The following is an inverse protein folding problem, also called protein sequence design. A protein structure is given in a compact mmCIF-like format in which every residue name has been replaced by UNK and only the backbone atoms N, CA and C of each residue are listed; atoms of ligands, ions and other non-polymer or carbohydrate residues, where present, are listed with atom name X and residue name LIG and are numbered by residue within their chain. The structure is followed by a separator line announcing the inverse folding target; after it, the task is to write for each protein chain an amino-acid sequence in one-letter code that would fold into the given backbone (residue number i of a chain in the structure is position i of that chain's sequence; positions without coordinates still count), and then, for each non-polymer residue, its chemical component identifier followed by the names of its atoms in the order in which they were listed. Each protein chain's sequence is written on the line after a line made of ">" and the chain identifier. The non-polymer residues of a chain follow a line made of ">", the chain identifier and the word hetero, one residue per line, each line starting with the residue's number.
data_IF_971431788143
#
_entry.id   IF_971431788143
#
_cell.length_a   1.000
_cell.length_b   1.000
_cell.length_c   1.000
_cell.angle_alpha   90.00
_cell.angle_beta   90.00
_cell.angle_gamma   90.00
#
_symmetry.space_group_name_H-M   'P 1'
#
loop_
_entity.id
_entity.type
_entity.pdbx_description
1 polymer ?
#
# COMPACT_ATOMS: atom_id res chain seq x y z
N UNK A 1 55.04 37.24 -57.46
CA UNK A 1 54.01 35.85 -56.95
C UNK A 1 53.23 36.11 -57.04
N UNK A 2 51.82 35.94 -58.04
CA UNK A 2 50.66 35.58 -58.02
C UNK A 2 49.32 37.05 -57.53
N UNK A 3 48.84 37.82 -58.30
CA UNK A 3 48.06 38.14 -59.15
C UNK A 3 46.99 37.14 -59.13
N UNK A 4 45.59 38.36 -58.54
CA UNK A 4 44.34 38.03 -59.03
C UNK A 4 43.56 37.07 -57.92
N UNK A 5 42.38 37.47 -57.86
CA UNK A 5 40.87 37.11 -56.88
C UNK A 5 40.04 36.25 -57.34
N UNK A 6 38.93 35.62 -56.77
CA UNK A 6 37.96 34.46 -56.92
C UNK A 6 36.81 34.99 -56.52
N UNK A 7 35.96 35.58 -57.42
CA UNK A 7 34.66 35.75 -57.02
C UNK A 7 33.46 34.52 -57.34
N UNK A 8 32.37 34.70 -56.43
CA UNK A 8 31.53 33.59 -56.86
C UNK A 8 31.43 32.21 -56.22
N UNK A 9 31.02 32.06 -55.36
CA UNK A 9 29.92 31.18 -54.98
C UNK A 9 28.89 31.72 -54.30
N UNK A 10 27.66 32.29 -54.53
CA UNK A 10 26.55 32.82 -53.65
C UNK A 10 26.10 31.07 -53.52
N UNK A 11 26.07 30.65 -52.04
CA UNK A 11 25.83 29.36 -51.94
C UNK A 11 24.66 29.95 -50.52
N UNK A 12 23.75 30.10 -51.01
CA UNK A 12 22.57 30.12 -49.77
C UNK A 12 22.96 29.40 -48.75
N UNK A 13 23.32 29.72 -47.52
CA UNK A 13 23.35 29.03 -46.34
C UNK A 13 22.21 28.78 -45.68
N UNK A 14 21.21 28.14 -45.87
CA UNK A 14 20.53 27.78 -44.63
C UNK A 14 20.63 27.96 -43.50
N UNK A 15 20.68 29.00 -42.85
CA UNK A 15 21.30 29.29 -41.49
C UNK A 15 20.19 28.61 -40.53
N UNK A 16 18.94 28.21 -40.73
CA UNK A 16 17.57 27.28 -40.54
C UNK A 16 17.62 26.33 -39.66
N UNK A 17 18.58 25.01 -39.96
CA UNK A 17 18.74 23.71 -40.21
C UNK A 17 19.21 23.19 -38.38
N UNK A 18 19.55 23.92 -37.50
CA UNK A 18 19.93 23.27 -36.23
C UNK A 18 18.92 23.18 -35.05
N UNK A 19 18.08 24.10 -35.32
CA UNK A 19 16.54 24.37 -34.47
C UNK A 19 15.88 23.87 -34.84
N UNK A 20 15.30 23.25 -36.18
CA UNK A 20 14.36 22.85 -36.81
C UNK A 20 14.49 21.39 -36.58
N UNK A 21 15.89 20.79 -36.47
CA UNK A 21 15.99 19.00 -36.36
C UNK A 21 15.64 18.70 -35.26
N UNK A 22 16.33 19.65 -33.74
CA UNK A 22 15.82 19.54 -32.48
C UNK A 22 14.51 19.82 -31.98
N UNK A 23 13.74 20.72 -32.52
CA UNK A 23 12.16 20.60 -32.49
C UNK A 23 11.75 19.18 -32.79
N UNK A 24 12.24 18.93 -34.07
CA UNK A 24 11.65 17.61 -34.91
C UNK A 24 11.97 16.33 -33.66
N UNK A 25 13.08 16.27 -33.29
CA UNK A 25 13.61 15.02 -32.57
C UNK A 25 12.47 15.49 -30.68
N UNK A 26 12.11 16.14 -30.29
CA UNK A 26 11.43 16.36 -29.17
C UNK A 26 10.17 16.42 -29.74
N UNK A 27 9.29 16.69 -30.58
CA UNK A 27 8.02 16.13 -30.81
C UNK A 27 8.22 14.69 -31.12
N UNK A 28 9.11 13.99 -31.37
CA UNK A 28 9.25 12.31 -32.27
C UNK A 28 9.31 12.14 -31.16
N UNK A 29 10.59 12.42 -29.90
CA UNK A 29 10.62 11.77 -28.56
C UNK A 29 9.10 11.52 -27.56
N UNK A 30 8.17 12.96 -27.83
CA UNK A 30 6.90 13.00 -26.89
C UNK A 30 5.68 12.34 -27.51
N UNK A 31 6.18 12.12 -29.16
CA UNK A 31 4.63 11.37 -29.99
C UNK A 31 4.93 9.79 -29.71
N UNK A 32 6.09 9.55 -29.60
CA UNK A 32 6.77 8.19 -29.16
C UNK A 32 6.26 7.38 -28.41
N UNK A 33 6.68 8.52 -27.09
CA UNK A 33 6.24 7.95 -25.62
C UNK A 33 4.77 7.95 -25.43
N UNK A 34 3.55 8.51 -26.16
CA UNK A 34 2.50 8.60 -26.01
C UNK A 34 1.34 7.31 -27.01
N UNK A 35 2.47 7.11 -28.04
CA UNK A 35 2.34 6.04 -28.24
C UNK A 35 2.10 4.67 -28.06
N UNK A 36 3.40 4.03 -26.68
CA UNK A 36 4.18 2.98 -26.30
C UNK A 36 3.17 3.01 -25.27
N UNK A 37 2.66 4.10 -24.34
CA UNK A 37 1.38 4.29 -23.56
C UNK A 37 0.35 4.13 -23.81
N UNK A 38 0.15 4.45 -24.89
CA UNK A 38 -1.65 4.04 -25.11
C UNK A 38 -1.80 3.47 -25.97
N UNK A 39 -1.66 2.61 -26.98
CA UNK A 39 -1.15 1.44 -28.09
C UNK A 39 -1.44 0.07 -27.40
N UNK A 40 -0.87 -0.70 -26.20
CA UNK A 40 -1.32 -1.83 -25.45
C UNK A 40 -2.43 -1.98 -24.82
N UNK A 41 -2.78 -0.47 -24.79
CA UNK A 41 -4.50 -0.72 -23.92
C UNK A 41 -5.35 -0.80 -24.66
N UNK A 42 -5.54 0.20 -25.82
CA UNK A 42 -5.73 -0.10 -26.96
C UNK A 42 -6.43 -1.44 -28.00
N UNK A 43 -5.01 -2.81 -27.83
CA UNK A 43 -5.63 -3.99 -28.31
C UNK A 43 -5.77 -4.38 -27.16
N UNK A 44 -6.16 -4.35 -26.08
CA UNK A 44 -6.67 -5.34 -24.99
C UNK A 44 -5.11 -5.45 -24.14
N UNK A 45 -4.58 -4.81 -24.06
CA UNK A 45 -3.13 -5.06 -23.59
C UNK A 45 -2.85 -4.83 -22.21
N UNK A 46 -3.09 -4.80 -20.93
CA UNK A 46 -2.79 -4.29 -19.49
C UNK A 46 -1.15 -4.47 -19.29
N UNK A 47 -0.33 -3.62 -18.96
CA UNK A 47 0.69 -3.50 -18.73
C UNK A 47 1.23 -2.18 -17.80
N UNK A 48 2.23 -2.72 -17.18
CA UNK A 48 3.00 -1.97 -16.12
C UNK A 48 3.41 -0.28 -16.61
N UNK A 49 3.57 0.41 -16.04
CA UNK A 49 3.79 1.87 -16.84
C UNK A 49 5.80 1.70 -16.45
N UNK A 50 5.99 0.56 -15.98
CA UNK A 50 7.68 0.15 -15.80
C UNK A 50 7.83 -0.25 -16.97
N UNK A 51 7.09 -1.04 -17.75
CA UNK A 51 7.71 -2.08 -18.96
C UNK A 51 7.06 -0.91 -19.94
N UNK A 52 6.61 -0.32 -20.16
CA UNK A 52 5.56 0.99 -21.42
C UNK A 52 7.03 1.98 -21.15
N UNK A 53 8.08 2.57 -19.99
CA UNK A 53 9.41 3.49 -19.57
C UNK A 53 10.80 1.86 -20.38
N UNK A 54 10.54 1.21 -20.55
CA UNK A 54 11.36 0.41 -20.72
C UNK A 54 11.92 -0.24 -22.35
N UNK A 55 10.37 -0.16 -22.83
CA UNK A 55 10.08 -0.61 -24.03
C UNK A 55 10.37 1.15 -24.85
N UNK A 56 9.94 2.15 -23.90
CA UNK A 56 10.42 3.73 -24.65
C UNK A 56 11.69 3.75 -24.62
N UNK A 57 12.61 3.41 -23.34
CA UNK A 57 14.03 3.27 -23.49
C UNK A 57 15.10 2.91 -24.53
N UNK A 58 14.50 1.60 -24.63
CA UNK A 58 14.93 0.75 -25.77
C UNK A 58 14.56 1.55 -27.17
N UNK A 59 13.46 2.14 -27.46
CA UNK A 59 13.33 2.70 -28.81
C UNK A 59 14.32 3.97 -28.59
N UNK A 60 14.37 4.68 -27.56
CA UNK A 60 15.36 5.99 -27.45
C UNK A 60 16.70 5.83 -28.00
N UNK A 61 17.22 4.42 -27.24
CA UNK A 61 18.27 3.72 -27.70
C UNK A 61 18.77 3.77 -29.53
N UNK A 62 17.37 2.51 -30.03
CA UNK A 62 17.35 2.13 -31.27
C UNK A 62 17.42 3.84 -32.78
N UNK A 63 16.58 5.11 -32.04
CA UNK A 63 16.38 6.11 -32.91
C UNK A 63 17.58 6.71 -32.50
N UNK A 64 18.47 6.50 -31.07
CA UNK A 64 20.08 7.68 -31.13
C UNK A 64 18.96 9.12 -30.41
N UNK A 65 18.05 9.07 -29.76
CA UNK A 65 17.40 10.17 -30.41
C UNK A 65 17.77 10.78 -28.68
N UNK A 66 18.14 12.63 -28.70
CA UNK A 66 18.34 13.07 -27.34
C UNK A 66 17.54 13.45 -26.64
N UNK A 67 16.38 13.48 -26.92
CA UNK A 67 14.82 13.79 -26.24
C UNK A 67 14.63 13.00 -25.91
N UNK A 68 14.45 12.15 -26.32
CA UNK A 68 13.70 10.28 -25.96
C UNK A 68 14.98 10.06 -24.60
N UNK A 69 16.25 9.95 -25.19
CA UNK A 69 16.98 9.68 -23.40
C UNK A 69 16.51 10.48 -22.74
N UNK A 70 16.76 11.65 -22.26
CA UNK A 70 16.43 12.84 -21.30
C UNK A 70 15.26 12.21 -21.01
N UNK A 71 14.21 12.21 -21.81
CA UNK A 71 13.26 11.61 -20.81
C UNK A 71 13.51 10.52 -20.07
N UNK A 72 13.63 9.17 -20.79
CA UNK A 72 13.52 8.43 -20.29
C UNK A 72 14.00 8.32 -19.20
N UNK A 73 15.51 9.34 -19.16
CA UNK A 73 16.15 9.05 -17.80
C UNK A 73 15.94 9.35 -16.73
N UNK A 74 14.86 10.55 -16.78
CA UNK A 74 14.20 11.59 -15.82
C UNK A 74 13.12 10.50 -15.24
N UNK A 75 12.34 9.60 -16.57
CA UNK A 75 11.39 8.68 -15.79
C UNK A 75 11.78 7.67 -15.23
N UNK A 76 12.98 7.10 -15.77
CA UNK A 76 14.05 6.16 -14.73
C UNK A 76 14.26 6.52 -13.48
N UNK A 77 14.29 7.56 -12.71
CA UNK A 77 14.87 8.01 -11.58
C UNK A 77 13.45 7.98 -11.00
N UNK A 78 12.14 8.63 -11.58
CA UNK A 78 11.11 8.33 -11.09
C UNK A 78 10.52 7.37 -10.72
N UNK A 79 10.64 6.41 -11.70
CA UNK A 79 10.29 4.58 -11.48
C UNK A 79 10.68 3.83 -10.46
N UNK A 80 12.52 4.20 -10.29
CA UNK A 80 13.21 4.30 -9.25
C UNK A 80 12.89 4.36 -8.21
N UNK A 81 12.43 5.54 -7.48
CA UNK A 81 12.16 6.61 -6.59
C UNK A 81 10.87 5.74 -5.98
N UNK A 82 10.01 5.91 -6.88
CA UNK A 82 8.36 5.50 -6.76
C UNK A 82 8.36 3.73 -5.95
N UNK A 83 9.05 3.17 -6.84
CA UNK A 83 9.27 1.57 -7.09
C UNK A 83 9.38 1.51 -5.38
N UNK A 84 10.97 1.88 -5.16
CA UNK A 84 11.94 1.50 -3.77
C UNK A 84 10.43 2.39 -2.68
N UNK A 85 10.40 3.78 -2.71
CA UNK A 85 9.17 4.00 -1.53
C UNK A 85 7.98 3.05 -1.45
N UNK A 86 7.13 2.41 -3.06
CA UNK A 86 6.36 1.91 -2.34
C UNK A 86 6.66 0.63 -1.75
N UNK A 87 7.50 -0.16 -2.30
CA UNK A 87 8.39 -1.19 -1.39
C UNK A 87 8.48 -0.84 0.04
N UNK A 88 9.16 0.17 0.70
CA UNK A 88 9.11 0.97 1.91
C UNK A 88 7.49 1.32 2.49
N UNK A 89 6.79 1.65 1.89
CA UNK A 89 5.18 1.75 2.47
C UNK A 89 4.42 0.17 2.90
N UNK A 90 4.97 -0.72 1.67
CA UNK A 90 4.58 -1.75 1.11
C UNK A 90 5.28 -3.08 1.14
N UNK A 91 5.33 -3.88 2.36
CA UNK A 91 6.03 -4.88 1.92
C UNK A 91 5.70 -6.35 1.02
N UNK A 92 4.38 -5.98 0.65
CA UNK A 92 4.19 -6.93 -0.30
C UNK A 92 3.75 -6.68 -1.82
N UNK A 93 3.80 -5.54 -1.94
CA UNK A 93 4.13 -4.72 -3.51
C UNK A 93 5.09 -5.93 -4.20
N UNK A 94 5.92 -6.10 -3.80
CA UNK A 94 6.99 -7.16 -5.02
C UNK A 94 5.89 -8.44 -4.54
N UNK A 95 5.51 -9.14 -4.04
CA UNK A 95 5.02 -10.22 -4.10
C UNK A 95 3.25 -10.07 -4.40
N UNK A 96 3.20 -9.06 -4.45
CA UNK A 96 1.50 -8.51 -5.45
C UNK A 96 1.78 -8.80 -6.47
N UNK A 97 3.11 -8.07 -6.98
CA UNK A 97 3.22 -7.80 -8.62
C UNK A 97 3.72 -9.12 -9.32
N UNK A 98 4.50 -9.92 -8.27
CA UNK A 98 4.53 -11.07 -8.92
C UNK A 98 3.99 -12.63 -8.94
N UNK A 99 3.06 -12.49 -8.47
CA UNK A 99 1.88 -13.17 -8.26
C UNK A 99 0.90 -12.40 -9.57
N UNK A 100 0.88 -11.17 -9.41
CA UNK A 100 0.00 -10.78 -10.52
C UNK A 100 0.72 -11.22 -12.40
N UNK A 101 1.87 -11.66 -12.03
CA UNK A 101 2.59 -12.23 -13.49
C UNK A 101 2.87 -13.13 -13.73
N UNK A 102 3.31 -14.12 -12.52
CA UNK A 102 3.58 -15.33 -12.57
C UNK A 102 2.60 -16.63 -12.36
N UNK A 103 1.23 -15.61 -11.34
CA UNK A 103 0.33 -16.43 -11.06
C UNK A 103 0.82 -17.54 -9.91
N UNK A 104 0.67 -18.98 -10.55
CA UNK A 104 0.99 -20.03 -9.12
C UNK A 104 2.42 -20.31 -9.05
N UNK A 105 3.17 -19.93 -10.36
CA UNK A 105 4.70 -19.90 -10.58
C UNK A 105 5.48 -19.12 -9.56
N UNK A 106 4.50 -18.06 -8.85
CA UNK A 106 5.36 -17.10 -7.40
C UNK A 106 5.90 -17.69 -6.49
N UNK A 107 4.72 -18.81 -6.75
CA UNK A 107 5.51 -19.86 -5.17
C UNK A 107 6.62 -20.70 -5.62
N UNK A 108 7.29 -20.95 -6.69
CA UNK A 108 8.50 -21.58 -7.14
C UNK A 108 10.30 -20.78 -6.51
N UNK A 109 10.59 -21.04 -5.47
CA UNK A 109 11.63 -20.27 -4.88
C UNK A 109 12.80 -20.03 -6.01
N UNK A 110 12.77 -20.50 -7.07
CA UNK A 110 13.93 -20.31 -8.29
C UNK A 110 13.88 -19.23 -9.17
N UNK A 111 12.09 -18.85 -9.17
CA UNK A 111 11.26 -18.19 -9.88
C UNK A 111 11.83 -16.99 -9.43
N UNK A 112 11.25 -17.11 -7.82
CA UNK A 112 11.48 -16.10 -6.60
C UNK A 112 12.60 -15.32 -7.06
N UNK A 113 13.89 -15.93 -7.15
CA UNK A 113 15.00 -15.53 -7.23
C UNK A 113 15.38 -14.67 -8.37
N UNK A 114 15.11 -15.66 -9.38
CA UNK A 114 15.12 -14.83 -11.04
C UNK A 114 14.36 -13.33 -11.00
N UNK A 115 13.16 -13.11 -10.48
CA UNK A 115 12.45 -12.00 -10.21
C UNK A 115 12.99 -11.27 -9.65
N UNK A 116 13.67 -11.63 -8.46
CA UNK A 116 14.29 -10.12 -7.79
C UNK A 116 15.59 -9.89 -8.31
N UNK A 117 16.18 -10.50 -9.29
CA UNK A 117 17.20 -10.05 -10.06
C UNK A 117 16.80 -9.75 -11.05
N UNK A 118 15.65 -9.49 -11.59
CA UNK A 118 14.86 -8.97 -12.56
C UNK A 118 14.56 -7.53 -12.25
N UNK A 119 13.63 -7.60 -11.24
CA UNK A 119 13.73 -6.49 -10.20
C UNK A 119 15.04 -5.76 -9.84
N UNK A 120 15.53 -5.44 -9.32
CA UNK A 120 17.24 -4.87 -9.19
C UNK A 120 17.67 -4.85 -10.30
N UNK A 121 17.55 -5.41 -11.73
CA UNK A 121 17.95 -4.62 -12.75
C UNK A 121 16.95 -4.02 -13.57
N UNK A 122 15.75 -4.05 -13.61
CA UNK A 122 15.15 -2.87 -13.93
C UNK A 122 15.05 -1.80 -13.32
N UNK A 123 14.31 -1.63 -11.99
CA UNK A 123 14.03 -0.69 -11.52
C UNK A 123 15.59 -0.15 -10.76
N UNK A 124 16.80 -0.86 -10.98
CA UNK A 124 17.80 0.02 -10.35
C UNK A 124 19.08 0.69 -10.87
N UNK A 125 19.32 -0.76 -11.11
CA UNK A 125 20.62 -0.72 -12.53
C UNK A 125 20.32 0.10 -13.74
N UNK A 126 19.25 -0.56 -14.32
CA UNK A 126 18.96 0.28 -15.61
C UNK A 126 18.81 1.64 -15.44
N UNK A 127 18.08 2.16 -14.11
CA UNK A 127 17.90 3.95 -14.23
C UNK A 127 19.46 4.70 -13.69
N UNK A 128 20.31 3.82 -12.86
CA UNK A 128 21.58 3.86 -12.14
C UNK A 128 22.28 4.46 -13.56
N UNK A 129 22.30 3.08 -14.80
CA UNK A 129 23.13 4.04 -16.07
C UNK A 129 22.35 5.08 -16.86
N UNK A 130 21.32 5.02 -16.81
CA UNK A 130 20.78 5.86 -17.20
C UNK A 130 21.47 6.85 -17.10
N UNK A 131 21.15 7.62 -15.70
CA UNK A 131 21.83 8.56 -14.79
C UNK A 131 23.20 9.00 -15.48
N UNK A 132 24.47 7.97 -15.29
CA UNK A 132 25.65 8.32 -15.50
C UNK A 132 25.81 8.31 -17.28
N UNK A 133 24.96 8.55 -18.05
CA UNK A 133 24.98 8.51 -19.26
C UNK A 133 24.16 9.60 -19.73
N UNK A 134 23.19 9.52 -19.15
CA UNK A 134 22.31 11.22 -20.17
C UNK A 134 21.82 11.67 -18.94
N UNK A 135 22.28 11.76 -17.98
CA UNK A 135 21.66 12.80 -16.61
C UNK A 135 21.88 14.71 -17.24
N UNK A 136 23.08 15.21 -18.37
CA UNK A 136 23.41 16.14 -19.53
C UNK A 136 21.84 16.40 -20.41
N UNK A 137 21.42 15.49 -20.35
CA UNK A 137 20.22 16.01 -21.68
C UNK A 137 18.75 16.14 -20.78
N UNK A 138 19.15 15.43 -19.56
CA UNK A 138 17.48 15.83 -18.69
C UNK A 138 17.07 18.01 -18.91
N UNK A 139 15.75 17.89 -19.22
CA UNK A 139 15.55 18.99 -18.97
C UNK A 139 14.60 19.42 -18.26
N UNK A 140 13.71 20.56 -17.73
CA UNK A 140 12.89 20.97 -17.31
C UNK A 140 10.85 20.48 -17.60
N UNK A 141 11.42 20.87 -19.03
CA UNK A 141 10.03 20.95 -19.77
C UNK A 141 9.82 19.13 -20.05
N UNK A 142 10.75 18.36 -19.97
CA UNK A 142 10.44 17.10 -20.10
C UNK A 142 9.17 16.84 -18.54
N UNK A 143 9.42 17.32 -17.92
CA UNK A 143 8.41 16.95 -16.94
C UNK A 143 6.33 16.86 -17.18
N UNK A 144 6.51 17.96 -18.58
CA UNK A 144 5.23 17.75 -19.21
C UNK A 144 4.68 16.56 -20.11
N UNK A 145 5.44 15.96 -20.90
CA UNK A 145 5.01 14.55 -21.36
C UNK A 145 5.26 13.38 -20.53
N UNK A 146 6.28 13.40 -19.47
CA UNK A 146 6.26 12.54 -18.26
C UNK A 146 4.78 12.29 -17.17
N UNK A 147 4.44 13.31 -17.40
CA UNK A 147 2.93 13.63 -16.56
C UNK A 147 1.98 13.59 -17.44
N UNK A 148 2.01 13.94 -18.32
CA UNK A 148 0.86 13.44 -19.38
C UNK A 148 0.72 11.52 -19.80
N UNK A 149 2.19 11.24 -20.31
CA UNK A 149 2.15 9.69 -20.11
C UNK A 149 1.74 8.80 -18.75
N UNK A 150 2.02 9.19 -17.97
CA UNK A 150 1.45 8.86 -16.58
C UNK A 150 0.35 8.97 -16.49
N UNK A 151 -0.55 9.98 -16.77
CA UNK A 151 -2.03 10.48 -16.87
C UNK A 151 -2.66 9.45 -17.90
N UNK A 152 -2.54 9.41 -19.24
CA UNK A 152 -2.87 8.36 -20.26
C UNK A 152 -2.82 7.30 -19.46
N UNK A 153 -1.77 6.55 -19.19
CA UNK A 153 -1.10 4.99 -18.40
C UNK A 153 -2.85 5.10 -17.38
N UNK A 154 -2.41 5.65 -16.26
CA UNK A 154 -3.81 5.59 -15.47
C UNK A 154 -4.89 5.85 -15.98
N UNK A 155 -5.52 6.54 -16.90
CA UNK A 155 -6.78 6.20 -17.39
C UNK A 155 -7.04 5.39 -18.31
N UNK A 156 -6.17 4.86 -19.26
CA UNK A 156 -6.49 3.68 -19.66
C UNK A 156 -6.19 2.60 -19.46
N UNK A 157 -5.54 1.98 -18.41
CA UNK A 157 -5.21 0.91 -17.57
C UNK A 157 -6.11 0.29 -16.45
N UNK A 158 -6.21 1.83 -15.93
CA UNK A 158 -7.06 2.20 -14.22
C UNK A 158 -8.28 2.10 -14.46
N UNK A 159 -8.50 3.14 -15.29
CA UNK A 159 -9.64 3.37 -15.36
C UNK A 159 -10.01 5.02 -14.59
N UNK A 160 -10.51 5.71 -15.29
CA UNK A 160 -10.50 7.36 -14.98
C UNK A 160 -11.13 7.56 -13.60
N UNK A 161 -11.29 7.22 -12.31
CA UNK A 161 -11.29 7.80 -11.45
C UNK A 161 -12.30 7.00 -10.41
N UNK A 162 -12.24 5.18 -10.84
CA UNK A 162 -12.67 4.59 -9.27
C UNK A 162 -11.73 3.62 -9.24
N UNK A 163 -9.90 3.29 -8.56
CA UNK A 163 -9.53 2.30 -8.70
C UNK A 163 -9.09 1.14 -7.96
N UNK A 164 -10.54 0.37 -7.83
CA UNK A 164 -10.88 -0.80 -7.62
C UNK A 164 -10.01 -2.07 -8.69
N UNK A 165 -9.61 -1.59 -10.03
CA UNK A 165 -9.06 -1.69 -11.14
C UNK A 165 -7.74 -1.80 -10.95
N UNK A 166 -7.02 -0.55 -10.54
CA UNK A 166 -5.80 -0.49 -10.22
C UNK A 166 -5.14 -2.64 -9.57
N UNK A 167 -5.55 -2.98 -8.87
CA UNK A 167 -6.00 -4.36 -8.39
C UNK A 167 -5.49 -5.60 -9.40
N UNK A 168 -6.39 -4.73 -10.65
CA UNK A 168 -6.16 -6.53 -11.58
C UNK A 168 -4.94 -6.40 -12.03
N UNK A 169 -3.98 -5.13 -11.99
CA UNK A 169 -2.67 -5.42 -12.60
C UNK A 169 -1.32 -5.48 -11.95
N UNK A 170 -1.56 -4.88 -10.57
CA UNK A 170 -0.96 -4.98 -9.04
C UNK A 170 -1.24 -6.27 -8.42
N UNK A 171 -2.11 -6.79 -8.45
CA UNK A 171 -2.76 -8.10 -7.90
C UNK A 171 -2.47 -7.93 -6.38
N UNK A 172 -2.48 -7.28 -5.79
CA UNK A 172 -2.36 -6.78 -4.45
C UNK A 172 -3.37 -7.59 -3.46
N UNK A 173 -3.08 -9.32 -2.67
CA UNK A 173 -3.94 -9.93 -2.05
C UNK A 173 -3.67 -9.38 -1.05
N UNK A 174 -4.26 -8.90 0.09
CA UNK A 174 -5.93 -7.80 -0.13
C UNK A 174 -5.76 -7.11 -0.88
N UNK A 175 -6.93 -6.64 -1.46
CA UNK A 175 -6.37 -5.10 -2.00
C UNK A 175 -6.62 -4.09 -1.32
N UNK A 176 -5.60 -2.94 -1.63
CA UNK A 176 -5.41 -1.69 -1.08
C UNK A 176 -6.68 -0.85 -1.65
N UNK A 177 -6.92 -0.42 -0.18
CA UNK A 177 -7.61 0.88 0.33
C UNK A 177 -7.33 2.14 -1.04
N UNK A 178 -8.25 3.05 -0.87
CA UNK A 178 -8.73 4.38 -1.90
C UNK A 178 -7.07 4.89 -1.37
N UNK A 179 -6.97 4.90 -0.28
CA UNK A 179 -6.19 6.41 1.10
C UNK A 179 -4.66 5.99 0.23
N UNK A 180 -4.44 4.77 0.06
CA UNK A 180 -3.08 3.98 -0.17
C UNK A 180 -2.63 4.48 -1.75
N UNK A 181 -3.96 4.67 -2.46
CA UNK A 181 -3.74 4.36 -4.19
C UNK A 181 -3.66 6.22 -4.16
N UNK A 182 -4.48 6.78 -3.89
CA UNK A 182 -4.42 8.04 -3.76
C UNK A 182 -2.78 8.79 -3.47
N UNK A 183 -2.44 8.04 -2.16
CA UNK A 183 -0.70 8.62 -2.05
C UNK A 183 0.10 8.13 -2.91
N UNK A 184 0.08 6.70 -3.48
CA UNK A 184 1.31 6.84 -4.70
C UNK A 184 0.99 7.49 -5.70
N UNK A 185 -0.21 8.15 -6.20
CA UNK A 185 -0.57 8.71 -7.34
C UNK A 185 -0.11 10.18 -7.09
N UNK A 186 -0.49 10.67 -5.59
CA UNK A 186 0.40 12.15 -5.62
C UNK A 186 2.21 11.75 -5.51
N UNK A 187 2.53 11.21 -4.90
CA UNK A 187 4.16 10.60 -4.93
C UNK A 187 4.28 10.51 -6.15
N UNK A 188 3.65 9.91 -7.15
CA UNK A 188 4.21 9.99 -8.50
C UNK A 188 4.50 11.40 -9.36
N UNK A 189 2.94 12.12 -8.66
CA UNK A 189 2.52 13.53 -9.29
C UNK A 189 4.14 14.47 -8.56
N UNK A 190 4.21 13.88 -8.09
CA UNK A 190 5.48 14.78 -7.10
C UNK A 190 7.03 14.68 -7.57
N UNK A 191 6.95 13.17 -8.00
CA UNK A 191 8.50 13.07 -8.65
C UNK A 191 8.42 13.28 -9.86
N UNK A 192 7.01 13.00 -10.61
CA UNK A 192 7.35 13.58 -12.32
C UNK A 192 7.67 15.11 -12.48
N UNK A 193 7.02 15.71 -11.52
CA UNK A 193 7.20 17.45 -11.42
C UNK A 193 8.51 17.71 -10.79
N UNK A 194 9.34 17.15 -9.60
CA UNK A 194 10.59 17.53 -9.31
C UNK A 194 12.13 17.19 -9.80
N UNK A 195 11.77 15.92 -10.73
CA UNK A 195 12.89 14.94 -10.63
C UNK A 195 14.01 15.67 -12.02
N UNK A 196 13.14 16.17 -13.21
CA UNK A 196 13.92 16.91 -13.93
C UNK A 196 14.50 18.43 -13.71
N UNK A 197 13.42 19.18 -12.59
CA UNK A 197 14.45 20.22 -12.08
C UNK A 197 15.75 19.81 -11.28
N UNK A 198 15.54 19.06 -10.28
CA UNK A 198 16.76 18.46 -9.69
C UNK A 198 17.79 18.02 -10.60
N UNK A 199 17.91 17.42 -11.87
CA UNK A 199 18.49 16.92 -12.33
C UNK A 199 19.34 17.89 -13.37
N UNK A 200 18.29 19.06 -13.37
CA UNK A 200 19.21 20.65 -14.02
C UNK A 200 19.91 21.02 -13.16
N UNK A 201 19.50 21.34 -11.97
CA UNK A 201 20.31 22.16 -10.56
C UNK A 201 21.41 21.15 -10.22
N UNK A 202 21.19 19.69 -10.31
CA UNK A 202 22.58 19.02 -10.25
C UNK A 202 23.49 18.56 -10.70
N UNK A 203 23.36 19.05 -12.42
CA UNK A 203 24.36 19.41 -13.47
C UNK A 203 24.50 20.75 -13.45
N UNK A 204 24.22 21.90 -13.17
CA UNK A 204 24.92 23.20 -12.70
C UNK A 204 25.32 23.31 -11.91
N UNK A 205 25.05 22.52 -10.64
CA UNK A 205 25.54 23.16 -9.25
C UNK A 205 26.49 21.97 -8.41
N UNK A 206 27.12 21.00 -9.54
CA UNK A 206 27.78 19.80 -9.30
C UNK A 206 28.10 19.36 -7.99
N UNK A 207 29.11 19.73 -7.38
CA UNK A 207 29.78 19.43 -6.04
C UNK A 207 28.90 19.22 -4.72
N UNK A 208 28.19 20.63 -4.50
CA UNK A 208 27.74 20.56 -3.11
C UNK A 208 26.51 20.05 -3.39
N UNK A 209 25.51 19.72 -4.48
CA UNK A 209 24.37 18.84 -4.88
C UNK A 209 24.60 17.62 -4.71
N UNK A 210 25.88 16.93 -5.51
CA UNK A 210 25.89 15.84 -5.22
C UNK A 210 26.69 15.20 -3.57
N UNK A 211 27.36 16.31 -2.83
CA UNK A 211 27.78 15.50 -1.90
C UNK A 211 26.05 15.67 -0.96
N UNK A 212 25.30 16.89 -1.03
CA UNK A 212 24.44 16.44 0.12
C UNK A 212 23.51 15.54 -0.36
N UNK A 213 23.34 15.46 -1.92
CA UNK A 213 22.26 13.65 -2.03
C UNK A 213 23.22 12.62 -2.03
N UNK A 214 24.46 12.76 -1.88
CA UNK A 214 25.53 11.71 -1.34
C UNK A 214 24.88 11.30 -0.05
N UNK A 215 25.12 12.25 0.88
CA UNK A 215 25.11 12.25 2.17
C UNK A 215 23.20 12.13 2.52
N UNK A 216 22.69 12.21 2.41
CA UNK A 216 21.12 12.03 2.23
C UNK A 216 20.74 10.69 2.02
N UNK A 217 20.99 10.47 0.60
CA UNK A 217 21.23 8.75 -0.08
C UNK A 217 21.51 7.82 1.58
N UNK A 218 22.97 8.40 1.71
CA UNK A 218 23.98 7.23 2.69
C UNK A 218 22.98 7.40 4.09
N UNK A 219 22.92 8.82 4.51
CA UNK A 219 21.65 8.55 5.72
C UNK A 219 20.33 7.55 5.35
N UNK A 220 19.79 7.51 4.49
CA UNK A 220 18.03 6.82 4.17
C UNK A 220 18.72 5.56 3.97
N UNK A 221 19.55 4.86 4.04
CA UNK A 221 20.26 3.61 2.73
C UNK A 221 20.91 3.27 4.28
N UNK A 222 21.53 4.06 5.37
CA UNK A 222 22.33 3.38 6.77
C UNK A 222 20.85 3.55 7.75
N UNK A 223 19.51 4.33 7.19
CA UNK A 223 18.17 3.91 8.64
C UNK A 223 17.73 2.97 7.66
N UNK A 224 17.47 2.89 6.34
CA UNK A 224 16.91 1.41 6.11
C UNK A 224 17.24 0.01 6.59
N UNK A 225 18.80 0.30 6.44
CA UNK A 225 19.62 -1.06 6.65
C UNK A 225 19.39 -1.26 8.08
N UNK A 226 19.94 -0.17 8.93
CA UNK A 226 19.13 -0.38 10.48
C UNK A 226 17.43 -0.95 11.03
N UNK A 227 16.98 -0.57 9.89
CA UNK A 227 15.07 -0.93 10.24
C UNK A 227 14.84 -2.36 9.79
N UNK A 228 15.95 -2.85 8.60
CA UNK A 228 15.75 -3.79 8.39
C UNK A 228 16.22 -4.94 9.01
N UNK A 229 18.00 -5.09 9.43
CA UNK A 229 18.36 -5.41 10.44
C UNK A 229 17.98 -5.80 11.79
N UNK A 230 17.21 -4.85 12.53
CA UNK A 230 16.47 -4.48 14.01
C UNK A 230 15.40 -5.32 14.43
N UNK A 231 14.67 -5.77 12.89
CA UNK A 231 13.21 -6.21 12.87
C UNK A 231 13.15 -7.50 13.33
N UNK A 232 14.36 -8.75 13.21
CA UNK A 232 13.77 -9.87 13.51
C UNK A 232 14.50 -9.52 15.18
N UNK A 233 15.28 -9.15 15.87
CA UNK A 233 15.90 -8.66 16.96
C UNK A 233 14.60 -8.08 17.73
N UNK A 234 14.24 -7.02 17.33
CA UNK A 234 12.52 -6.24 17.64
C UNK A 234 11.31 -7.21 17.92
N UNK A 235 11.12 -7.89 17.20
CA UNK A 235 10.52 -9.14 17.44
C UNK A 235 10.53 -9.90 17.96
N UNK A 236 11.46 -10.77 18.21
CA UNK A 236 11.89 -11.76 19.67
C UNK A 236 11.74 -10.70 20.54
N UNK A 237 12.23 -9.30 21.29
CA UNK A 237 11.74 -9.02 22.14
C UNK A 237 10.59 -8.56 22.34
N UNK A 238 9.94 -8.28 21.71
CA UNK A 238 8.51 -8.31 21.76
C UNK A 238 7.90 -9.04 22.12
N UNK A 239 7.99 -10.10 21.61
CA UNK A 239 7.56 -11.81 22.16
C UNK A 239 7.73 -11.90 23.72
N UNK A 240 9.23 -11.58 24.22
CA UNK A 240 9.69 -12.19 25.45
C UNK A 240 9.02 -10.78 26.05
N UNK A 241 8.29 -9.61 25.83
CA UNK A 241 7.76 -9.10 26.48
C UNK A 241 6.37 -9.50 26.89
N UNK A 242 5.68 -9.50 25.87
CA UNK A 242 4.34 -9.50 25.61
C UNK A 242 4.28 -11.26 26.38
N UNK A 243 4.73 -12.40 26.66
CA UNK A 243 4.65 -13.49 26.97
C UNK A 243 5.18 -13.13 28.76
N UNK A 244 5.54 -12.24 29.00
CA UNK A 244 5.56 -11.73 30.38
C UNK A 244 4.31 -11.52 30.86
N UNK A 245 3.77 -10.42 29.92
CA UNK A 245 2.74 -9.72 30.36
C UNK A 245 1.61 -10.26 30.34
N UNK A 246 1.12 -12.13 29.42
CA UNK A 246 0.87 -12.56 29.66
C UNK A 246 0.38 -13.44 30.43
N UNK A 247 1.56 -13.99 30.93
CA UNK A 247 1.94 -14.73 32.18
C UNK A 247 1.48 -14.25 33.20
N UNK A 248 1.39 -12.80 33.56
CA UNK A 248 0.84 -12.46 35.19
C UNK A 248 -0.49 -12.47 34.77
N UNK A 249 -1.09 -12.83 33.51
CA UNK A 249 -2.51 -12.58 33.42
C UNK A 249 -3.40 -14.22 33.44
N UNK A 250 -2.15 -14.74 33.41
CA UNK A 250 -2.40 -16.44 33.70
C UNK A 250 -2.47 -16.94 32.21
N UNK A 251 -2.16 -16.41 31.10
CA UNK A 251 -2.43 -16.69 29.97
C UNK A 251 -1.11 -17.34 29.58
N UNK A 252 -0.70 -18.54 28.53
CA UNK A 252 0.49 -18.54 28.04
C UNK A 252 0.63 -18.92 26.54
N UNK A 253 1.40 -18.56 25.55
CA UNK A 253 0.97 -18.95 24.55
C UNK A 253 1.33 -20.40 24.43
N UNK A 254 0.95 -20.92 23.40
CA UNK A 254 1.22 -22.63 22.74
C UNK A 254 0.33 -23.53 24.00
N UNK A 255 -0.26 -22.56 24.98
CA UNK A 255 -1.41 -23.73 26.09
C UNK A 255 -2.57 -23.05 25.83
N UNK A 256 -2.65 -21.70 26.17
CA UNK A 256 -3.85 -21.28 26.29
C UNK A 256 -4.20 -20.72 24.94
N UNK A 257 -3.80 -20.67 23.80
CA UNK A 257 -3.80 -20.53 22.37
C UNK A 257 -2.50 -21.15 21.37
N UNK A 258 -2.55 -21.19 20.49
CA UNK A 258 -1.95 -21.51 19.79
C UNK A 258 -1.14 -20.43 18.59
N UNK A 259 -0.07 -20.93 18.83
CA UNK A 259 1.19 -19.58 17.61
C UNK A 259 1.51 -20.44 16.70
N UNK A 260 0.92 -19.70 15.38
CA UNK A 260 1.59 -20.51 14.04
C UNK A 260 2.61 -19.73 13.48
N UNK A 261 2.55 -18.05 13.44
CA UNK A 261 3.55 -16.71 13.27
C UNK A 261 3.79 -16.13 14.39
N UNK A 262 5.25 -16.14 15.02
CA UNK A 262 5.38 -15.23 16.13
C UNK A 262 5.91 -13.69 15.73
N UNK A 263 5.65 -13.31 14.16
CA UNK A 263 5.56 -12.32 13.51
C UNK A 263 5.16 -11.21 14.09
N UNK A 264 3.51 -11.70 14.61
CA UNK A 264 2.60 -10.53 15.47
C UNK A 264 2.72 -9.94 16.41
N UNK A 265 3.86 -10.46 17.35
CA UNK A 265 3.94 -10.53 18.92
C UNK A 265 4.47 -8.55 19.16
N UNK A 266 5.15 -8.10 17.93
CA UNK A 266 5.50 -6.67 18.07
C UNK A 266 4.26 -5.96 17.30
N UNK A 267 3.51 -6.32 16.75
CA UNK A 267 2.56 -5.54 16.40
C UNK A 267 1.32 -5.61 17.58
N UNK A 268 1.05 -6.76 18.60
CA UNK A 268 0.11 -6.77 19.54
C UNK A 268 1.13 -5.66 20.89
N UNK A 269 2.51 -4.97 20.54
CA UNK A 269 3.00 -3.97 21.54
C UNK A 269 2.29 -3.19 21.14
N UNK A 270 2.42 -2.54 19.88
CA UNK A 270 2.38 -1.46 18.88
C UNK A 270 1.39 -1.11 18.98
N UNK A 271 -0.09 -2.23 17.98
CA UNK A 271 -1.53 -1.44 18.03
C UNK A 271 -2.22 -1.90 18.79
N UNK A 272 -2.09 -3.21 19.82
CA UNK A 272 -2.66 -3.51 21.15
C UNK A 272 -4.15 -4.38 20.03
N UNK A 273 -4.99 -3.87 20.44
CA UNK A 273 -6.76 -4.66 20.56
C UNK A 273 -6.44 -4.97 19.04
N UNK A 274 -6.43 -4.01 17.57
CA UNK A 274 -6.72 -3.83 16.60
C UNK A 274 -5.86 -4.99 16.33
N UNK A 275 -4.34 -5.17 16.63
CA UNK A 275 -3.45 -6.02 15.84
C UNK A 275 -3.72 -7.40 16.53
N UNK A 276 -4.25 -7.70 17.67
CA UNK A 276 -5.03 -8.89 18.51
C UNK A 276 -6.07 -9.67 17.30
N UNK A 277 -7.04 -8.74 16.91
CA UNK A 277 -8.08 -9.33 16.42
C UNK A 277 -7.53 -9.54 14.93
N UNK A 278 -6.89 -8.20 14.09
CA UNK A 278 -6.22 -8.79 12.96
C UNK A 278 -5.59 -9.95 12.56
N UNK A 279 -4.53 -10.44 13.97
CA UNK A 279 -3.55 -11.83 13.76
C UNK A 279 -4.07 -12.83 14.06
N UNK A 280 -5.59 -12.75 14.43
CA UNK A 280 -6.55 -13.64 14.89
C UNK A 280 -6.85 -13.78 13.48
N UNK A 281 -7.93 -12.92 12.73
CA UNK A 281 -8.25 -13.38 11.35
C UNK A 281 -7.03 -13.58 10.44
N UNK A 282 -6.00 -13.43 10.38
CA UNK A 282 -4.77 -13.54 9.78
C UNK A 282 -4.24 -14.82 10.00
N UNK A 283 -4.96 -15.69 10.68
CA UNK A 283 -4.65 -16.99 11.17
C UNK A 283 -2.81 -16.81 12.08
N UNK A 284 -2.64 -16.73 12.40
CA UNK A 284 -0.98 -16.55 12.51
C UNK A 284 -1.21 -16.87 14.10
N UNK A 285 -2.10 -16.87 14.91
CA UNK A 285 -2.90 -17.15 16.35
C UNK A 285 -3.89 -18.32 16.38
N UNK A 286 -4.70 -19.03 16.77
CA UNK A 286 -5.39 -19.62 17.00
C UNK A 286 -6.22 -19.93 18.11
N UNK A 287 -7.41 -20.10 18.70
CA UNK A 287 -7.71 -20.78 19.86
C UNK A 287 -7.48 -22.46 19.68
N UNK A 288 -7.33 -23.07 20.77
CA UNK A 288 -7.03 -24.56 20.80
C UNK A 288 -8.21 -25.02 21.89
N UNK A 289 -8.39 -26.66 22.09
CA UNK A 289 -9.22 -27.10 22.84
C UNK A 289 -9.74 -27.07 24.05
N UNK A 290 -8.28 -25.81 24.43
CA UNK A 290 -8.77 -25.90 25.81
C UNK A 290 -9.52 -24.26 26.32
N UNK A 291 -9.02 -23.02 25.38
CA UNK A 291 -10.30 -22.06 25.67
C UNK A 291 -10.43 -21.69 24.51
N UNK A 292 -11.86 -21.00 24.42
CA UNK A 292 -12.62 -19.93 23.34
C UNK A 292 -11.99 -18.81 22.59
N UNK A 293 -12.27 -18.24 22.19
CA UNK A 293 -11.96 -17.48 21.65
C UNK A 293 -12.14 -15.83 22.85
N UNK A 294 -13.58 -16.02 23.26
CA UNK A 294 -14.05 -15.34 24.04
C UNK A 294 -12.78 -15.39 25.61
N UNK A 295 -12.71 -15.98 25.94
CA UNK A 295 -12.49 -16.69 26.96
C UNK A 295 -10.72 -16.28 26.92
N UNK A 296 -10.36 -16.04 25.82
CA UNK A 296 -8.62 -15.36 25.45
C UNK A 296 -9.13 -14.17 25.40
N UNK A 297 -9.76 -13.66 24.58
CA UNK A 297 -10.11 -11.88 24.62
C UNK A 297 -10.54 -11.39 26.08
N UNK A 298 -10.98 -12.09 27.05
CA UNK A 298 -11.70 -11.64 28.49
C UNK A 298 -10.44 -11.90 29.44
N UNK A 299 -9.78 -12.48 29.45
CA UNK A 299 -8.26 -12.89 30.21
C UNK A 299 -7.08 -11.77 29.49
N UNK A 300 -6.91 -11.48 28.19
CA UNK A 300 -6.57 -10.03 27.73
C UNK A 300 -6.92 -8.99 27.99
N UNK A 301 -8.26 -8.67 27.93
CA UNK A 301 -8.85 -7.68 28.89
C UNK A 301 -8.53 -7.34 30.63
N UNK A 302 -8.84 -8.71 31.21
CA UNK A 302 -8.37 -8.63 32.91
C UNK A 302 -7.03 -9.06 33.54
N UNK A 303 -6.08 -8.69 32.13
CA UNK A 303 -4.41 -8.38 32.89
C UNK A 303 -4.18 -7.21 34.11
N UNK A 304 -3.41 -8.32 34.82
CA UNK A 304 -3.45 -7.12 36.38
C UNK A 304 -2.26 -5.87 35.95
N UNK A 305 -3.15 -4.43 36.45
CA UNK A 305 -2.56 -3.14 36.38
C UNK A 305 -0.80 -3.54 36.74
N UNK A 306 -0.24 -4.16 37.62
CA UNK A 306 0.35 -4.51 37.98
C UNK A 306 1.72 -5.27 36.74
N UNK A 307 1.53 -5.73 36.04
CA UNK A 307 1.78 -6.73 34.86
C UNK A 307 2.04 -5.66 33.92
N UNK A 308 1.25 -4.62 33.34
CA UNK A 308 1.21 -3.45 32.44
C UNK A 308 2.25 -2.68 33.00
N UNK A 309 2.18 -2.17 34.39
CA UNK A 309 2.89 -1.41 34.94
C UNK A 309 4.50 -1.57 34.38
N UNK A 310 4.86 -2.85 34.90
CA UNK A 310 5.80 -3.32 34.87
C UNK A 310 6.48 -3.26 33.32
N UNK A 311 5.62 -3.77 32.27
CA UNK A 311 5.76 -3.63 30.95
C UNK A 311 5.95 -2.08 30.88
N UNK A 312 5.05 -1.26 31.13
CA UNK A 312 5.62 0.23 30.93
C UNK A 312 6.80 0.87 31.68
N UNK A 313 7.59 0.65 32.40
CA UNK A 313 8.58 0.78 33.30
C UNK A 313 9.83 0.66 32.95
N UNK A 314 9.44 -1.22 31.96
CA UNK A 314 10.97 -1.69 31.69
C UNK A 314 11.65 -0.65 30.12
N UNK A 315 12.77 -0.46 30.06
CA UNK A 315 13.56 0.42 29.01
C UNK A 315 13.50 -0.62 27.89
N UNK A 316 13.82 -1.86 28.07
CA UNK A 316 13.33 -2.73 26.89
C UNK A 316 12.20 -2.21 25.81
N UNK A 317 11.26 -2.72 26.47
CA UNK A 317 9.63 -2.32 25.84
C UNK A 317 9.91 -1.00 25.47
N UNK A 318 10.11 -0.11 26.35
CA UNK A 318 9.70 1.21 25.60
C UNK A 318 10.82 1.72 24.38
N UNK A 319 12.46 0.97 24.12
CA UNK A 319 13.31 0.80 23.17
C UNK A 319 11.75 0.50 21.99
N UNK A 320 11.54 -0.82 22.31
CA UNK A 320 11.07 -1.77 21.29
C UNK A 320 9.66 -1.08 20.96
N UNK A 321 8.74 -0.20 21.80
CA UNK A 321 7.47 0.25 21.27
C UNK A 321 8.19 1.72 20.50
N UNK A 322 9.06 2.40 20.78
CA UNK A 322 9.70 3.64 19.38
C UNK A 322 10.33 3.42 18.76
N UNK A 323 11.25 1.93 18.62
CA UNK A 323 11.29 1.90 17.45
C UNK A 323 10.34 1.06 16.31
N UNK A 324 9.45 0.39 16.69
CA UNK A 324 7.99 0.27 16.11
C UNK A 324 7.69 1.91 15.39
N UNK A 325 7.13 2.40 16.39
CA UNK A 325 6.87 3.90 15.86
C UNK A 325 7.26 4.74 14.70
N UNK A 326 8.69 4.60 15.16
CA UNK A 326 10.01 5.58 14.64
C UNK A 326 10.53 4.72 12.91
N UNK A 327 10.22 3.17 12.72
CA UNK A 327 10.71 3.00 11.64
C UNK A 327 9.24 2.44 11.32
N UNK A 328 8.27 2.60 11.53
CA UNK A 328 6.69 2.06 11.30
C UNK A 328 6.45 0.61 10.76
N UNK A 329 6.58 -0.13 10.82
CA UNK A 329 6.79 -1.14 10.45
C UNK A 329 5.73 -2.03 9.94
N UNK A 330 5.76 -2.56 8.57
CA UNK A 330 4.40 -3.17 8.15
C UNK A 330 4.10 -3.93 8.98
N UNK A 331 2.60 -3.95 9.13
CA UNK A 331 1.67 -5.15 10.12
C UNK A 331 2.10 -6.52 9.69
N UNK A 332 2.23 -7.10 10.65
CA UNK A 332 2.46 -8.91 10.29
C UNK A 332 1.25 -9.68 10.08
N UNK A 333 0.12 -9.46 9.68
CA UNK A 333 -0.80 -9.38 9.77
C UNK A 333 -1.90 -9.10 8.00
N UNK A 334 -1.93 -10.07 7.12
CA UNK A 334 -2.55 -9.18 6.01
C UNK A 334 -4.42 -8.97 6.43
N UNK A 335 -4.58 -8.90 7.53
CA UNK A 335 -6.21 -8.71 8.25
C UNK A 335 -6.82 -7.14 7.95
N UNK A 336 -6.05 -6.09 7.25
CA UNK A 336 -6.08 -4.77 7.57
C UNK A 336 -6.11 -4.55 6.11
N UNK A 337 -6.46 -5.96 5.01
CA UNK A 337 -6.39 -5.35 3.79
C UNK A 337 -7.91 -5.76 3.19
N UNK A 338 -8.57 -5.89 3.99
CA UNK A 338 -9.83 -5.65 3.74
C UNK A 338 -10.52 -4.27 4.04
N UNK A 339 -10.67 -2.95 3.31
CA UNK A 339 -11.25 -1.87 3.45
C UNK A 339 -11.81 -1.86 4.69
N UNK A 340 -11.64 -0.28 5.24
CA UNK A 340 -13.08 -0.04 6.07
C UNK A 340 -14.30 -0.57 5.08
N UNK A 341 -15.12 -2.03 5.77
CA UNK A 341 -16.21 -2.50 5.66
C UNK A 341 -17.32 -1.11 6.08
N UNK A 342 -17.52 -1.13 4.34
CA UNK A 342 -17.91 0.75 4.66
C UNK A 342 -19.36 0.56 4.71
N UNK A 343 -20.25 -0.71 5.19
CA UNK A 343 -21.25 -1.22 5.78
C UNK A 343 -21.12 -2.79 6.41
N UNK A 344 -21.54 -1.97 7.76
CA UNK A 344 -22.05 -3.06 9.03
C UNK A 344 -23.39 -3.89 7.97
N UNK A 345 -23.95 -3.54 6.80
CA UNK A 345 -25.40 -3.84 6.64
C UNK A 345 -25.04 -5.16 5.41
N UNK A 346 -23.60 -5.07 4.69
CA UNK A 346 -23.69 -5.88 3.74
C UNK A 346 -23.36 -7.51 3.85
N UNK A 347 -23.78 -7.57 4.91
CA UNK A 347 -23.94 -9.58 5.65
C UNK A 347 -25.44 -10.10 4.61
N UNK A 348 -25.37 -10.91 3.47
CA UNK A 348 -26.79 -11.47 3.20
C UNK A 348 -27.32 -11.89 4.56
N UNK A 349 -28.77 -11.51 4.38
CA UNK A 349 -30.45 -12.02 5.18
C UNK A 349 -29.57 -13.62 5.18
N UNK A 350 -29.51 -14.40 4.56
CA UNK A 350 -29.40 -15.54 5.10
C UNK A 350 -28.44 -15.57 6.10
N UNK A 351 -26.78 -15.24 6.19
CA UNK A 351 -26.28 -15.57 6.93
C UNK A 351 -26.60 -14.65 8.35
N UNK A 352 -27.27 -14.14 8.52
CA UNK A 352 -27.89 -13.24 9.97
C UNK A 352 -29.03 -14.24 10.29
N UNK A 353 -30.10 -14.68 9.48
CA UNK A 353 -30.75 -16.00 10.03
C UNK A 353 -30.39 -16.90 11.32
N UNK A 354 -29.23 -17.23 10.88
CA UNK A 354 -28.57 -18.32 11.56
C UNK A 354 -28.13 -17.85 13.12
N UNK A 355 -28.26 -16.47 13.55
CA UNK A 355 -27.73 -15.88 14.71
C UNK A 355 -28.71 -14.95 15.46
N UNK A 356 -29.58 -14.34 14.59
CA UNK A 356 -30.31 -13.37 15.14
C UNK A 356 -31.76 -13.84 15.42
N UNK A 357 -32.88 -13.11 16.39
CA UNK A 357 -33.73 -13.92 16.93
C UNK A 357 -34.64 -14.01 16.15
N UNK A 358 -35.71 -14.50 16.18
CA UNK A 358 -37.32 -13.91 15.10
C UNK A 358 -37.52 -12.82 14.33
N UNK A 359 -37.44 -11.69 15.33
CA UNK A 359 -37.53 -10.41 14.98
C UNK A 359 -36.66 -9.84 14.34
N UNK A 360 -35.05 -10.50 13.80
CA UNK A 360 -34.44 -9.81 13.39
C UNK A 360 -33.87 -8.10 14.51
N UNK A 361 -33.76 -8.28 15.27
CA UNK A 361 -33.63 -7.32 16.42
C UNK A 361 -32.23 -7.35 16.55
N UNK A 362 -31.29 -6.16 16.51
CA UNK A 362 -30.24 -5.73 16.28
C UNK A 362 -30.00 -5.09 17.65
N UNK A 363 -29.25 -5.92 19.14
CA UNK A 363 -29.30 -5.43 20.09
C UNK A 363 -28.67 -6.47 21.04
N UNK A 364 -28.49 -5.93 22.31
CA UNK A 364 -28.67 -6.84 23.53
C UNK A 364 -29.64 -7.74 23.74
N UNK A 365 -29.83 -8.61 24.06
CA UNK A 365 -30.91 -9.72 25.04
C UNK A 365 -31.24 -9.40 26.27
N UNK A 366 -32.26 -9.19 27.42
CA UNK A 366 -32.62 -9.39 28.21
C UNK A 366 -32.68 -10.64 28.94
N UNK A 367 -31.20 -11.25 29.52
CA UNK A 367 -31.45 -12.71 30.15
C UNK A 367 -31.69 -12.93 31.57
N UNK A 368 -33.13 -13.45 31.99
CA UNK A 368 -33.75 -13.91 32.85
C UNK A 368 -33.13 -15.07 33.16
N UNK A 369 -33.31 -15.91 34.64
CA UNK A 369 -32.80 -17.03 34.88
C UNK A 369 -33.34 -18.17 34.35
N UNK A 370 -34.73 -18.10 33.22
CA UNK A 370 -35.44 -18.87 33.06
C UNK A 370 -35.04 -19.11 31.49
N UNK A 371 -34.30 -17.51 30.72
CA UNK A 371 -34.01 -17.60 29.51
C UNK A 371 -32.77 -18.10 29.16
N UNK A 372 -32.86 -19.36 27.94
CA UNK A 372 -31.64 -19.99 27.31
C UNK A 372 -31.62 -20.11 25.74
N UNK A 373 -32.69 -19.10 25.29
CA UNK A 373 -32.38 -18.68 24.10
C UNK A 373 -31.97 -17.41 24.00
N UNK A 374 -31.54 -17.50 22.44
CA UNK A 374 -31.29 -15.79 21.99
C UNK A 374 -32.50 -14.82 21.62
N UNK A 375 -33.69 -15.62 21.44
CA UNK A 375 -35.37 -15.64 21.41
C UNK A 375 -35.71 -15.19 22.49
N UNK A 376 -36.06 -16.09 23.66
CA UNK A 376 -36.10 -15.49 24.59
C UNK A 376 -35.55 -14.32 25.71
N UNK A 377 -34.24 -14.54 25.04
CA UNK A 377 -33.26 -12.88 25.86
C UNK A 377 -34.00 -11.87 25.14
N UNK A 378 -34.59 -11.78 23.44
CA UNK A 378 -34.91 -10.44 22.71
C UNK A 378 -36.12 -9.92 23.26
N UNK A 379 -36.90 -11.19 23.24
CA UNK A 379 -38.41 -11.34 23.35
C UNK A 379 -38.76 -10.71 25.18
N UNK A 380 -37.61 -10.92 25.97
CA UNK A 380 -37.86 -10.48 27.03
C UNK A 380 -37.29 -8.75 27.35
N UNK A 381 -36.35 -8.47 26.35
CA UNK A 381 -36.40 -7.16 26.44
C UNK A 381 -37.54 -6.08 25.67
N UNK A 382 -37.92 -6.64 24.78
CA UNK A 382 -39.23 -6.21 23.92
C UNK A 382 -40.43 -5.44 24.35
N UNK A 383 -40.81 -7.17 25.22
CA UNK A 383 -41.70 -7.08 26.86
C UNK A 383 -41.56 -5.81 27.69
N UNK A 384 -40.06 -5.83 27.99
CA UNK A 384 -39.33 -4.52 28.97
C UNK A 384 -39.77 -3.18 28.00
N UNK A 385 -39.32 -3.19 27.33
CA UNK A 385 -39.67 -1.89 26.13
C UNK A 385 -41.18 -1.56 26.34
N UNK A 386 -41.63 -2.35 26.04
CA UNK A 386 -43.03 -2.37 25.93
C UNK A 386 -43.84 -1.85 27.01
N UNK A 387 -43.38 -2.12 28.25
CA UNK A 387 -43.64 -2.06 29.40
C UNK A 387 -43.49 -0.63 30.46
N UNK A 388 -42.08 -0.42 29.95
CA UNK A 388 -41.63 1.35 30.03
C UNK A 388 -42.12 1.95 29.36
N UNK A 389 -41.96 1.93 28.22
CA UNK A 389 -42.87 3.08 27.77
C UNK A 389 -44.12 3.19 27.88
N UNK A 390 -45.30 2.43 28.20
CA UNK A 390 -46.38 1.83 28.64
C UNK A 390 -47.49 2.04 27.98
N UNK A 391 -46.71 1.46 26.30
CA UNK A 391 -47.63 1.96 25.02
C UNK A 391 -49.35 1.13 25.17
N UNK A 392 -49.83 1.85 24.50
CA UNK A 392 -51.58 1.86 24.50
C UNK A 392 -52.41 1.39 23.26
N UNK A 393 -53.00 0.91 23.38
CA UNK A 393 -53.98 0.69 22.14
C UNK A 393 -53.92 2.29 21.45
N UNK A 394 -53.76 2.07 20.13
CA UNK A 394 -54.54 3.27 19.34
C UNK A 394 -52.83 4.17 19.58
N UNK A 395 -52.10 4.12 19.92
CA UNK A 395 -50.97 5.02 19.89
C UNK A 395 -49.83 5.05 19.07
N UNK A 396 -49.68 5.85 18.35
CA UNK A 396 -48.27 6.44 17.11
C UNK A 396 -46.69 5.81 18.04
N UNK A 397 -46.18 4.82 17.29
CA UNK A 397 -44.62 4.58 17.97
C UNK A 397 -43.69 4.84 16.87
N UNK A 398 -42.37 5.68 17.09
CA UNK A 398 -41.79 6.03 16.32
C UNK A 398 -40.38 5.45 16.06
N UNK A 399 -39.94 4.23 15.78
CA UNK A 399 -38.81 3.55 15.94
C UNK A 399 -37.60 4.07 15.18
N UNK A 400 -36.43 5.03 15.61
CA UNK A 400 -35.66 5.66 15.16
C UNK A 400 -34.53 4.40 14.76
N UNK A 401 -34.41 3.45 15.33
CA UNK A 401 -33.36 2.30 15.30
C UNK A 401 -33.43 1.54 13.27
N UNK A 402 -32.77 2.18 12.65
CA UNK A 402 -32.32 2.05 10.99
C UNK A 402 -31.96 0.50 11.06
N UNK A 403 -31.05 -0.12 11.63
CA UNK A 403 -30.24 -1.07 11.97
C UNK A 403 -31.24 -2.26 12.36
N UNK A 404 -32.64 -2.08 12.83
CA UNK A 404 -33.25 -3.39 13.68
C UNK A 404 -34.45 -3.56 12.50
N UNK A 405 -34.08 -3.07 11.41
CA UNK A 405 -34.62 -3.59 10.41
C UNK A 405 -36.68 -3.72 10.30
N UNK A 406 -36.95 -2.75 10.92
CA UNK A 406 -38.32 -3.17 11.90
C UNK A 406 -38.90 -4.23 12.39
N UNK A 407 -38.04 -4.63 13.18
CA UNK A 407 -37.74 -5.79 14.65
C UNK A 407 -39.19 -5.45 15.37
N UNK A 408 -38.39 -4.11 15.94
CA UNK A 408 -39.21 -3.49 16.95
C UNK A 408 -40.28 -3.04 16.73
N UNK A 409 -40.99 -2.96 15.73
CA UNK A 409 -42.44 -2.15 14.93
C UNK A 409 -42.80 -3.75 14.70
N UNK A 410 -42.61 -4.51 14.41
CA UNK A 410 -43.28 -6.03 14.21
C UNK A 410 -43.66 -6.69 15.54
N UNK A 411 -43.01 -6.78 15.93
CA UNK A 411 -43.27 -7.26 17.92
C UNK A 411 -44.60 -6.20 18.58
N UNK A 412 -44.40 -4.91 18.48
CA UNK A 412 -45.62 -3.62 18.99
C UNK A 412 -46.15 -3.85 18.47
N UNK A 413 -46.31 -4.06 17.28
CA UNK A 413 -48.11 -4.26 16.25
C UNK A 413 -48.63 -5.29 16.36
#
# INVERSE_FOLDING_TARGET
>A
MDILPRWETLGRASHDSPTLDSHLDDAVAVALLFAIVVLPPLVGIRTMYTNCWFVFTMFAHLLASKAALGIATSMGITVMVGWYSLRVFDRYAFTAILNGWLGVWASSPFLGILARVGDFVLHLFVPLLLVTCYLPLVRVWMSVPALISSRLWSHCVVGGGVFPKADHVYRFSPPRSQHFWNAAYKMELMLNMLVPLFCVLAHQRSFWIYVATAIAGTILFCLQLIRSLSLPKLRQNAKIIMCRLLSSGGIRSNRDFDVRDDSFWLDWMSEGLVAIGESYVGCLWATNSTRTLDDVISSLLTIPMEGRQEMYRSWSARFVALAARLFNYPPSSMGLVVGAVSEQFDLCPEFRQSYMDRYFHQGFGLWTAQATTIDAAQSNKLADLNRLLDIQTGQTVLDISIGSWGGVGCYLA
#
